data_IF_476398853865
#
_entry.id   IF_476398853865
#
_cell.length_a   1.000
_cell.length_b   1.000
_cell.length_c   1.000
_cell.angle_alpha   90.00
_cell.angle_beta   90.00
_cell.angle_gamma   90.00
#
_symmetry.space_group_name_H-M   'P 1'
#
loop_
_entity.id
_entity.type
_entity.pdbx_description
1 polymer ?
#
# COMPACT_ATOMS: atom_id res chain seq x y z
N UNK A 1 -0.13 -24.30 -8.66
CA UNK A 1 -1.18 -24.05 -7.80
C UNK A 1 -2.11 -22.68 -8.11
N UNK A 2 -3.07 -22.97 -8.83
CA UNK A 2 -3.93 -21.49 -8.90
C UNK A 2 -4.09 -20.90 -8.02
N UNK A 3 -3.56 -19.40 -8.10
CA UNK A 3 -3.66 -18.23 -7.41
C UNK A 3 -4.90 -17.48 -6.87
N UNK A 4 -5.50 -18.02 -5.51
CA UNK A 4 -6.79 -17.40 -5.56
C UNK A 4 -6.88 -16.19 -5.14
N UNK A 5 -7.68 -15.44 -6.42
CA UNK A 5 -8.34 -14.17 -6.70
C UNK A 5 -9.03 -13.27 -5.50
N UNK A 6 -9.52 -13.86 -4.76
CA UNK A 6 -10.78 -12.99 -3.64
C UNK A 6 -10.25 -13.43 -2.53
N UNK A 7 -8.60 -12.84 -2.39
CA UNK A 7 -8.38 -12.72 -1.01
C UNK A 7 -9.15 -11.65 -0.16
N UNK A 8 -9.42 -11.66 0.95
CA UNK A 8 -9.86 -10.63 2.06
C UNK A 8 -8.71 -9.75 2.22
N UNK A 9 -7.30 -10.10 2.10
CA UNK A 9 -6.29 -9.37 2.49
C UNK A 9 -5.75 -8.89 0.99
N UNK A 10 -5.32 -7.60 0.85
CA UNK A 10 -4.74 -6.67 -0.23
C UNK A 10 -2.80 -6.49 -0.10
N UNK A 11 -2.18 -6.90 -0.10
CA UNK A 11 -0.81 -6.33 -0.33
C UNK A 11 -0.94 -4.46 -0.64
N UNK A 12 -0.57 -3.98 0.10
CA UNK A 12 -0.34 -2.36 0.41
C UNK A 12 1.46 -2.39 0.21
N UNK A 13 2.06 -1.07 -0.64
CA UNK A 13 2.84 -0.21 -0.09
C UNK A 13 2.87 0.92 1.13
N UNK A 14 4.06 1.31 1.77
CA UNK A 14 4.37 2.24 2.73
C UNK A 14 5.48 3.45 1.85
N UNK A 15 4.81 4.44 2.22
CA UNK A 15 5.94 5.58 1.47
C UNK A 15 6.23 5.97 2.41
N UNK A 16 7.49 6.87 2.75
CA UNK A 16 8.36 7.57 3.88
C UNK A 16 7.64 8.55 2.84
N UNK A 17 7.56 9.41 4.17
CA UNK A 17 7.17 11.29 4.32
C UNK A 17 8.42 11.77 3.93
N UNK A 18 9.67 11.36 4.70
CA UNK A 18 10.97 12.37 4.08
C UNK A 18 11.42 12.24 2.58
N UNK A 19 12.11 10.51 2.43
CA UNK A 19 12.55 10.46 1.23
C UNK A 19 11.59 10.32 0.16
N UNK A 20 10.38 9.90 0.33
CA UNK A 20 9.09 9.74 -1.09
C UNK A 20 9.25 8.35 -1.68
N UNK A 21 10.63 7.45 -1.10
CA UNK A 21 10.06 6.05 -1.31
C UNK A 21 9.67 4.84 -0.89
N UNK A 22 9.16 3.60 -1.69
CA UNK A 22 8.15 3.05 -1.41
C UNK A 22 9.09 1.96 -0.98
N UNK A 23 9.30 1.89 0.27
CA UNK A 23 10.12 0.87 1.08
C UNK A 23 9.78 -0.50 2.01
N UNK A 24 8.67 -0.11 1.94
CA UNK A 24 8.14 -1.12 2.96
C UNK A 24 6.62 -1.78 2.09
N UNK A 25 6.67 -3.12 2.22
CA UNK A 25 5.35 -3.81 1.88
C UNK A 25 4.42 -4.45 2.87
N UNK A 26 3.42 -4.36 3.07
CA UNK A 26 2.50 -5.32 4.16
C UNK A 26 0.90 -5.05 3.73
N UNK A 27 0.15 -6.28 4.06
CA UNK A 27 -1.28 -6.62 3.89
C UNK A 27 -2.23 -6.13 4.82
N UNK A 28 -2.86 -5.48 4.26
CA UNK A 28 -4.43 -4.94 5.13
C UNK A 28 -5.48 -5.81 4.74
N UNK A 29 -6.47 -5.85 5.92
CA UNK A 29 -7.67 -6.74 5.44
C UNK A 29 -8.73 -5.57 4.89
N UNK A 30 -9.04 -5.52 3.72
CA UNK A 30 -10.04 -4.76 3.48
C UNK A 30 -11.58 -4.52 3.96
N UNK A 31 -11.86 -5.71 4.65
CA UNK A 31 -12.99 -5.57 5.12
C UNK A 31 -13.36 -5.02 6.35
N UNK A 32 -11.95 -5.35 7.10
CA UNK A 32 -11.78 -3.97 8.49
C UNK A 32 -12.19 -2.53 8.31
N UNK A 33 -11.30 -2.24 6.70
CA UNK A 33 -11.54 -1.03 6.47
C UNK A 33 -13.14 -0.38 6.23
N UNK A 34 -13.77 -0.76 6.02
CA UNK A 34 -15.29 -0.68 5.55
C UNK A 34 -15.96 -1.45 6.97
N UNK A 35 -15.99 -2.28 7.81
CA UNK A 35 -16.67 -2.47 8.43
C UNK A 35 -16.10 -2.23 9.91
N UNK A 36 -14.86 -1.84 10.38
CA UNK A 36 -14.56 -1.33 11.16
C UNK A 36 -13.77 0.43 11.78
N UNK A 37 -14.11 1.05 10.67
CA UNK A 37 -13.92 2.29 10.30
C UNK A 37 -12.23 2.49 10.38
N UNK A 38 -11.48 1.28 10.32
CA UNK A 38 -10.70 1.65 9.56
C UNK A 38 -9.44 2.43 8.71
N UNK A 39 -8.74 3.47 8.80
CA UNK A 39 -8.44 4.90 8.34
C UNK A 39 -7.02 4.19 7.14
N UNK A 40 -6.86 5.10 6.52
CA UNK A 40 -5.22 4.36 6.36
C UNK A 40 -3.96 3.81 7.12
N UNK A 41 -3.22 3.30 6.71
CA UNK A 41 -2.14 2.75 7.59
C UNK A 41 -1.27 4.10 7.54
N UNK A 42 -0.92 4.45 8.52
CA UNK A 42 0.23 5.24 8.86
C UNK A 42 0.92 4.51 10.29
N UNK A 43 2.37 4.53 9.67
CA UNK A 43 3.46 3.52 10.47
C UNK A 43 4.42 4.48 10.67
N UNK A 44 5.29 4.56 12.04
CA UNK A 44 6.39 5.43 12.30
C UNK A 44 7.45 4.27 12.02
N UNK A 45 8.73 4.20 11.08
CA UNK A 45 9.51 3.13 10.62
C UNK A 45 10.74 3.87 9.97
N UNK A 46 11.64 3.20 10.15
CA UNK A 46 13.08 3.45 9.57
C UNK A 46 13.10 3.64 7.92
N UNK A 47 13.71 4.53 7.75
CA UNK A 47 13.91 5.26 6.71
C UNK A 47 15.32 4.82 5.97
N UNK A 48 15.93 3.96 4.88
CA UNK A 48 17.36 3.65 4.88
C UNK A 48 17.80 5.02 4.11
N UNK A 49 16.96 5.90 3.61
CA UNK A 49 17.62 6.89 2.37
C UNK A 49 18.01 8.07 3.27
N UNK A 50 16.93 8.38 4.40
CA UNK A 50 16.96 9.62 5.21
C UNK A 50 17.68 8.96 6.61
N UNK A 51 18.02 7.71 6.54
CA UNK A 51 18.57 7.22 7.82
C UNK A 51 18.38 7.33 8.91
N UNK A 52 17.01 7.98 9.06
CA UNK A 52 15.96 7.92 10.52
C UNK A 52 14.72 7.75 10.42
N UNK A 53 14.07 7.19 12.27
CA UNK A 53 12.75 7.26 11.55
C UNK A 53 12.02 7.87 11.02
N UNK A 54 10.78 8.05 9.97
CA UNK A 54 10.02 8.65 9.44
C UNK A 54 8.36 8.21 9.47
N UNK A 55 7.93 9.13 9.25
CA UNK A 55 6.49 8.80 9.22
C UNK A 55 5.95 8.38 7.67
N UNK A 56 5.63 6.54 7.34
CA UNK A 56 5.04 6.16 6.30
C UNK A 56 3.66 6.10 5.81
N UNK A 57 3.15 6.54 5.17
CA UNK A 57 1.63 6.23 4.72
C UNK A 57 1.76 5.38 3.78
N UNK A 58 0.35 5.03 3.39
CA UNK A 58 -0.41 4.06 2.21
C UNK A 58 -0.46 4.73 0.77
N UNK A 59 0.45 3.83 0.03
CA UNK A 59 0.78 4.60 -1.24
C UNK A 59 -0.82 4.71 -1.95
N UNK A 60 -1.12 5.73 -2.84
CA UNK A 60 -2.30 5.37 -3.68
C UNK A 60 -1.85 4.83 -5.74
N UNK A 61 -0.68 4.84 -5.20
CA UNK A 61 0.04 4.14 -6.80
C UNK A 61 -0.37 2.42 -6.85
N UNK A 62 -1.23 2.12 -7.63
CA UNK A 62 -1.42 0.93 -8.04
C UNK A 62 0.21 0.01 -8.30
N UNK A 63 0.63 -1.18 -7.58
CA UNK A 63 1.24 -1.86 -7.33
C UNK A 63 2.10 -2.77 -8.35
N UNK A 64 1.85 -2.16 -10.05
CA UNK A 64 2.33 -2.21 -10.85
C UNK A 64 0.93 -3.52 -11.37
N UNK A 65 -0.22 -2.99 -11.40
CA UNK A 65 -1.38 -3.61 -11.78
C UNK A 65 -1.57 -2.48 -13.01
N UNK A 66 -1.23 -3.40 -14.28
CA UNK A 66 -1.62 -2.69 -15.49
C UNK A 66 -3.05 -1.84 -15.56
N UNK A 67 -2.89 -0.65 -15.82
CA UNK A 67 -3.82 0.21 -16.11
C UNK A 67 -4.84 0.19 -17.09
N UNK A 68 -5.88 -0.48 -17.31
CA UNK A 68 -6.28 -1.07 -18.70
C UNK A 68 -6.44 0.31 -19.44
N UNK A 69 -5.75 0.62 -20.56
CA UNK A 69 -5.87 1.64 -21.30
C UNK A 69 -7.45 1.83 -21.68
N UNK A 70 -7.63 2.99 -22.09
CA UNK A 70 -9.27 3.11 -22.40
C UNK A 70 -9.35 2.48 -23.58
N UNK A 71 -10.60 2.42 -23.54
CA UNK A 71 -11.38 1.90 -25.23
C UNK A 71 -11.21 2.79 -25.82
N UNK A 72 -10.47 2.71 -27.26
CA UNK A 72 -11.04 3.43 -28.06
C UNK A 72 -12.74 3.80 -28.92
N UNK A 73 -13.29 4.80 -28.37
CA UNK A 73 -14.79 5.13 -28.69
C UNK A 73 -14.60 5.30 -30.08
#
# INVERSE_FOLDING_TARGET
MAKKKNTKRKLIGLVSNLSGHRTYYTTVNTQNRTTKGQSKLTLRKYDPVARQHATYTETKKNLGRNEVKPRKG
#
